data_IF_097997290422
#
_entry.id   IF_097997290422
#
_cell.length_a   1.000
_cell.length_b   1.000
_cell.length_c   1.000
_cell.angle_alpha   90.00
_cell.angle_beta   90.00
_cell.angle_gamma   90.00
#
_symmetry.space_group_name_H-M   'P 1'
#
loop_
_entity.id
_entity.type
_entity.pdbx_description
1 polymer ?
#
# COMPACT_ATOMS: atom_id res chain seq x y z
N UNK A 1 22.19 2.15 5.40
CA UNK A 1 20.91 2.60 4.24
C UNK A 1 20.78 1.39 2.98
N UNK A 2 19.35 0.90 2.93
CA UNK A 2 19.14 0.01 2.34
C UNK A 2 19.04 0.33 1.10
N UNK A 3 17.97 1.17 0.86
CA UNK A 3 17.54 1.92 -0.08
C UNK A 3 18.41 2.96 -0.98
N UNK A 4 19.68 3.00 -0.43
CA UNK A 4 20.56 4.24 -0.99
C UNK A 4 20.29 4.23 -2.50
N UNK A 5 20.26 5.80 -3.09
CA UNK A 5 20.11 6.34 -4.30
C UNK A 5 18.82 5.41 -5.24
N UNK A 6 18.07 3.98 -4.84
CA UNK A 6 17.02 4.15 -5.71
C UNK A 6 15.62 5.30 -5.96
N UNK A 7 15.83 5.09 -6.93
CA UNK A 7 14.46 6.23 -7.41
C UNK A 7 12.80 5.06 -6.92
N UNK A 8 12.23 5.55 -6.10
CA UNK A 8 10.94 5.39 -5.37
C UNK A 8 9.73 6.17 -5.80
N UNK A 9 8.98 5.62 -6.04
CA UNK A 9 7.12 6.26 -6.92
C UNK A 9 6.33 5.54 -5.70
N UNK A 10 5.82 6.64 -5.18
CA UNK A 10 4.40 6.61 -4.06
C UNK A 10 3.29 6.84 -4.51
N UNK A 11 2.48 5.98 -4.62
CA UNK A 11 1.41 6.49 -5.30
C UNK A 11 0.50 6.28 -3.86
N UNK A 12 -0.29 7.31 -3.84
CA UNK A 12 -1.48 7.65 -2.50
C UNK A 12 -0.30 8.20 -1.23
N UNK A 13 0.88 9.10 -1.68
CA UNK A 13 1.81 9.26 -0.61
C UNK A 13 1.59 10.59 0.09
N UNK A 14 0.01 11.18 -0.20
CA UNK A 14 -0.26 12.20 0.96
C UNK A 14 -1.17 11.20 1.83
N UNK A 15 -1.41 10.15 1.57
CA UNK A 15 -2.55 9.17 2.78
C UNK A 15 -1.05 8.70 3.83
N UNK A 16 -1.95 8.37 4.88
CA UNK A 16 -1.67 7.73 6.27
C UNK A 16 -0.29 6.45 5.85
N UNK A 17 -1.00 5.66 5.34
CA UNK A 17 0.29 4.78 4.71
C UNK A 17 1.62 4.99 3.52
N UNK A 18 1.40 5.64 2.77
CA UNK A 18 2.21 6.23 1.13
C UNK A 18 2.75 7.24 2.09
N UNK A 19 2.20 7.91 3.32
CA UNK A 19 3.05 8.92 3.47
C UNK A 19 4.56 8.59 4.37
N UNK A 20 3.64 7.56 5.40
CA UNK A 20 4.68 6.61 6.37
C UNK A 20 5.46 5.94 5.43
N UNK A 21 5.27 4.84 4.46
CA UNK A 21 6.31 4.40 3.32
C UNK A 21 7.45 5.25 3.10
N UNK A 22 6.82 6.70 2.58
CA UNK A 22 7.81 7.45 1.91
C UNK A 22 8.78 7.88 2.73
N UNK A 23 8.40 8.51 3.58
CA UNK A 23 9.37 8.89 4.73
C UNK A 23 10.26 7.61 5.11
N UNK A 24 9.65 6.30 5.35
CA UNK A 24 10.74 5.40 5.85
C UNK A 24 11.57 5.26 4.42
N UNK A 25 11.08 5.01 3.37
CA UNK A 25 12.03 5.15 2.03
C UNK A 25 12.93 5.94 1.81
N UNK A 26 12.79 7.26 1.96
CA UNK A 26 13.83 8.38 2.18
C UNK A 26 14.68 8.15 3.23
N UNK A 27 14.55 7.61 4.85
CA UNK A 27 15.20 7.50 6.05
C UNK A 27 16.15 6.72 5.39
N UNK A 28 15.90 5.27 4.47
CA UNK A 28 16.81 4.44 4.09
C UNK A 28 17.68 4.95 2.55
N UNK A 29 17.21 6.08 2.61
CA UNK A 29 18.63 6.93 1.49
C UNK A 29 17.81 6.84 0.24
N UNK A 30 15.78 6.59 -0.50
CA UNK A 30 15.44 6.36 -1.63
C UNK A 30 15.66 7.95 -1.81
N UNK A 31 15.16 8.46 -3.26
CA UNK A 31 14.64 9.36 -3.97
C UNK A 31 13.60 8.81 -4.39
N UNK A 32 12.46 9.96 -3.20
CA UNK A 32 11.37 9.76 -3.28
C UNK A 32 10.18 10.32 -4.23
N UNK A 33 9.68 10.11 -4.99
CA UNK A 33 8.51 10.56 -5.53
C UNK A 33 7.16 10.27 -5.23
N UNK A 34 6.57 11.12 -4.48
CA UNK A 34 5.14 11.20 -3.74
C UNK A 34 4.19 11.25 -4.97
N UNK A 35 3.36 10.51 -5.22
CA UNK A 35 1.84 10.80 -5.92
C UNK A 35 0.55 10.46 -5.69
N UNK A 36 0.37 11.65 -5.85
CA UNK A 36 -1.50 12.07 -5.31
C UNK A 36 -2.42 13.10 -6.09
N UNK A 37 -3.50 13.57 -5.74
CA UNK A 37 -4.79 14.29 -6.57
C UNK A 37 -4.40 15.68 -6.07
N UNK A 38 -4.29 15.41 -4.95
CA UNK A 38 -4.41 16.80 -4.24
C UNK A 38 -2.76 17.53 -3.57
N UNK A 39 -2.04 18.77 -4.24
CA UNK A 39 -1.15 19.32 -3.83
C UNK A 39 -0.86 19.47 -2.45
N UNK A 40 -1.30 20.10 -1.81
CA UNK A 40 -1.10 20.41 -0.09
C UNK A 40 -0.59 19.74 0.76
N UNK A 41 -1.32 18.16 0.46
CA UNK A 41 -1.16 17.23 1.84
C UNK A 41 0.08 16.15 0.93
N UNK A 42 0.13 16.32 -0.37
CA UNK A 42 1.61 15.89 -0.56
C UNK A 42 2.64 16.68 -0.35
N UNK A 43 2.78 18.13 -0.35
CA UNK A 43 3.70 19.12 0.23
C UNK A 43 4.28 18.79 1.84
N UNK A 44 2.61 18.39 2.36
CA UNK A 44 3.46 18.36 3.72
C UNK A 44 4.21 17.23 4.08
N UNK A 45 3.53 16.10 3.46
CA UNK A 45 4.62 14.87 3.40
C UNK A 45 6.05 15.05 2.96
N UNK A 46 6.24 16.05 2.05
CA UNK A 46 7.32 15.81 1.17
C UNK A 46 8.34 17.12 1.84
N UNK A 47 8.10 17.91 2.72
CA UNK A 47 8.81 19.19 3.36
C UNK A 47 9.31 18.18 5.04
N UNK A 48 8.38 17.16 5.46
CA UNK A 48 8.91 16.65 6.43
C UNK A 48 9.97 15.79 5.81
N UNK A 49 9.95 14.80 4.89
CA UNK A 49 10.76 14.14 4.03
C UNK A 49 12.30 15.13 4.24
N UNK A 50 12.13 15.95 3.27
CA UNK A 50 12.99 17.25 3.00
C UNK A 50 13.64 17.63 4.83
N UNK A 51 12.87 18.26 5.71
CA UNK A 51 13.27 18.48 6.84
C UNK A 51 13.89 17.78 7.65
N UNK A 52 14.29 16.31 7.61
CA UNK A 52 14.60 15.31 8.00
C UNK A 52 15.89 14.86 6.99
N UNK A 53 16.21 15.69 6.09
CA UNK A 53 17.26 15.74 5.44
C UNK A 53 17.40 14.52 3.88
N UNK A 54 16.29 14.21 4.07
CA UNK A 54 15.64 13.37 2.77
C UNK A 54 15.64 13.52 1.55
N UNK A 55 14.96 12.97 0.64
CA UNK A 55 15.20 13.56 -0.84
C UNK A 55 13.76 13.44 -1.41
N UNK A 56 12.55 14.43 -1.44
CA UNK A 56 11.09 14.16 -1.90
C UNK A 56 10.94 15.26 -2.68
N UNK A 57 10.23 14.41 -3.87
CA UNK A 57 9.86 15.21 -5.06
C UNK A 57 7.85 15.02 -5.03
N UNK A 58 7.03 15.57 -5.78
CA UNK A 58 5.91 15.70 -6.02
C UNK A 58 5.53 15.78 -7.40
N UNK A 59 4.29 14.78 -7.65
CA UNK A 59 3.62 14.54 -8.57
C UNK A 59 2.12 14.52 -8.52
N UNK A 60 1.69 15.69 -9.34
CA UNK A 60 -0.01 15.68 -9.23
C UNK A 60 -0.40 14.14 -10.55
N UNK A 61 -0.98 13.02 -10.05
CA UNK A 61 -1.58 12.18 -11.10
C UNK A 61 -2.61 11.45 -10.47
N UNK A 62 -3.69 11.11 -11.03
CA UNK A 62 -4.89 10.35 -10.86
C UNK A 62 -4.55 9.45 -11.46
N UNK A 63 -4.67 8.26 -10.46
CA UNK A 63 -4.30 6.85 -10.87
C UNK A 63 -5.25 5.82 -11.33
N UNK A 64 -6.24 6.42 -11.84
CA UNK A 64 -7.38 5.89 -12.56
C UNK A 64 -7.58 6.02 -14.04
N UNK A 65 -6.42 7.31 -14.07
CA UNK A 65 -5.81 7.30 -15.91
C UNK A 65 -4.44 6.78 -15.61
N UNK A 66 -4.75 5.83 -16.74
CA UNK A 66 -3.17 4.63 -17.02
C UNK A 66 -2.38 5.85 -18.09
N UNK A 67 -2.70 6.67 -18.75
CA UNK A 67 -2.05 7.76 -19.70
C UNK A 67 -1.39 8.44 -18.47
N UNK A 68 -1.66 9.19 -17.50
CA UNK A 68 -1.31 10.34 -16.69
C UNK A 68 -0.19 9.29 -16.10
N UNK A 69 -0.44 7.83 -15.62
CA UNK A 69 0.60 7.27 -15.00
C UNK A 69 1.75 7.03 -15.71
N UNK A 70 1.40 6.65 -17.00
CA UNK A 70 2.59 6.08 -17.83
C UNK A 70 3.83 7.56 -18.13
N UNK A 71 3.01 8.76 -18.44
CA UNK A 71 3.32 10.03 -18.33
C UNK A 71 4.75 9.63 -17.26
N UNK A 72 3.52 10.25 -15.90
CA UNK A 72 4.28 10.40 -15.02
C UNK A 72 5.65 9.96 -14.80
N UNK A 73 5.69 8.33 -14.95
CA UNK A 73 6.85 7.39 -15.02
C UNK A 73 8.15 8.12 -15.85
N UNK A 74 7.47 8.30 -17.18
CA UNK A 74 8.41 8.03 -18.35
C UNK A 74 9.15 9.73 -17.32
N UNK A 75 8.65 11.46 -16.83
CA UNK A 75 8.78 12.36 -16.62
C UNK A 75 9.67 11.90 -15.27
N UNK A 76 9.52 10.90 -14.59
CA UNK A 76 10.42 10.78 -13.39
C UNK A 76 12.24 10.18 -13.70
N UNK A 77 11.83 9.04 -14.62
CA UNK A 77 12.77 8.63 -15.32
C UNK A 77 13.67 9.92 -15.68
N UNK A 78 13.40 10.62 -16.52
CA UNK A 78 13.51 11.77 -17.80
C UNK A 78 14.89 12.65 -16.28
N UNK A 79 14.06 12.81 -15.04
CA UNK A 79 14.60 13.81 -14.34
C UNK A 79 15.42 12.91 -13.33
N UNK A 80 15.14 11.48 -13.09
CA UNK A 80 16.17 11.24 -11.60
C UNK A 80 16.57 9.99 -11.91
N UNK A 81 16.38 9.31 -13.29
CA UNK A 81 16.72 7.90 -13.34
C UNK A 81 15.46 6.93 -12.57
N UNK A 82 16.10 6.17 -13.47
CA UNK A 82 15.57 4.19 -13.45
C UNK A 82 14.44 3.90 -12.51
N UNK A 83 13.04 3.90 -12.28
CA UNK A 83 12.14 3.55 -11.38
C UNK A 83 12.32 2.08 -10.75
N UNK A 84 13.12 2.10 -9.43
CA UNK A 84 13.03 1.34 -8.98
C UNK A 84 12.11 0.80 -7.79
N UNK A 85 11.56 1.59 -7.72
CA UNK A 85 10.74 1.09 -6.85
C UNK A 85 9.14 1.99 -7.18
N UNK A 86 8.19 1.00 -6.86
CA UNK A 86 6.78 1.51 -7.11
C UNK A 86 5.72 0.80 -6.20
N UNK A 87 5.19 1.46 -5.01
CA UNK A 87 4.57 1.42 -3.86
C UNK A 87 3.00 2.50 -4.31
N UNK A 88 2.18 1.00 -4.05
CA UNK A 88 0.80 1.53 -4.27
C UNK A 88 -0.18 1.49 -3.07
N UNK A 89 -0.61 2.69 -2.82
CA UNK A 89 -1.16 2.70 -1.50
C UNK A 89 -2.89 3.72 -1.72
N UNK A 90 -3.36 3.58 -2.37
CA UNK A 90 -4.49 4.21 -2.53
C UNK A 90 -5.28 3.54 -2.11
N UNK A 91 -6.54 4.39 -1.99
CA UNK A 91 -7.57 4.60 -1.13
C UNK A 91 -9.01 4.06 -2.28
N UNK A 92 -9.53 2.82 -1.38
CA UNK A 92 -10.07 2.12 -2.65
C UNK A 92 -11.95 2.37 -1.96
N UNK A 93 -12.44 3.48 -1.12
CA UNK A 93 -13.61 3.74 -1.32
C UNK A 93 -14.63 2.93 -0.93
N UNK A 94 -13.86 1.65 0.61
CA UNK A 94 -14.79 1.25 1.16
C UNK A 94 -15.71 1.55 1.83
N UNK A 95 -17.02 0.53 1.99
CA UNK A 95 -17.68 1.03 3.05
C UNK A 95 -18.45 -0.17 3.90
N UNK A 96 -17.90 -0.07 4.91
CA UNK A 96 -17.84 -1.33 6.45
C UNK A 96 -19.21 -1.08 7.28
N UNK A 97 -19.66 -1.92 7.82
CA UNK A 97 -20.68 -1.78 9.28
C UNK A 97 -21.92 -2.38 8.75
N UNK A 98 -22.08 -2.81 7.35
CA UNK A 98 -23.19 -3.61 6.94
C UNK A 98 -23.50 -4.50 6.54
N UNK A 99 -24.47 -4.98 6.83
CA UNK A 99 -24.32 -6.16 6.31
C UNK A 99 -25.05 -7.16 5.05
N UNK A 100 -24.09 -7.50 4.39
CA UNK A 100 -23.73 -8.19 2.77
C UNK A 100 -25.20 -8.01 2.11
N UNK A 101 -25.84 -8.71 2.89
CA UNK A 101 -27.71 -8.71 2.18
C UNK A 101 -28.25 -7.28 1.82
N UNK A 102 -27.66 -6.06 2.90
CA UNK A 102 -28.59 -4.80 3.10
C UNK A 102 -27.61 -4.18 2.46
N UNK A 103 -26.55 -4.11 1.23
CA UNK A 103 -25.54 -3.60 0.49
C UNK A 103 -25.89 -3.65 -0.64
N UNK A 104 -26.47 -2.47 -1.35
CA UNK A 104 -26.57 -2.70 -2.95
C UNK A 104 -25.26 -2.84 -3.79
N UNK A 105 -25.19 -3.30 -4.96
CA UNK A 105 -24.31 -4.40 -5.68
C UNK A 105 -23.05 -2.71 -5.93
N UNK A 106 -23.78 -1.63 -6.56
CA UNK A 106 -22.84 -0.17 -6.57
C UNK A 106 -21.70 -0.15 -5.66
N UNK A 107 -22.33 -0.30 -4.29
CA UNK A 107 -21.42 0.17 -3.06
C UNK A 107 -20.62 -1.14 -2.32
N UNK A 108 -21.07 -2.21 -2.61
CA UNK A 108 -20.02 -3.36 -2.66
C UNK A 108 -19.20 -3.24 -3.89
N UNK A 109 -19.45 -3.44 -5.03
CA UNK A 109 -18.28 -3.42 -5.92
C UNK A 109 -17.22 -2.15 -6.36
N UNK A 110 -17.60 -1.37 -5.84
CA UNK A 110 -16.83 -0.10 -5.43
C UNK A 110 -15.45 0.34 -5.08
N UNK A 111 -14.74 -0.79 -4.03
CA UNK A 111 -13.46 -0.55 -3.47
C UNK A 111 -12.85 -1.67 -4.62
N UNK A 112 -13.66 -2.83 -5.11
CA UNK A 112 -12.70 -3.65 -6.25
C UNK A 112 -12.39 -2.74 -7.72
N UNK A 113 -13.36 -2.18 -8.12
CA UNK A 113 -13.14 -1.60 -9.01
C UNK A 113 -12.25 -0.03 -8.65
N UNK A 114 -12.38 0.14 -7.98
CA UNK A 114 -11.40 1.24 -7.69
C UNK A 114 -9.68 1.04 -7.15
N UNK A 115 -9.65 0.00 -6.40
CA UNK A 115 -8.82 -0.64 -5.82
C UNK A 115 -7.87 -1.67 -6.74
N UNK A 116 -8.90 -2.41 -8.02
CA UNK A 116 -8.06 -3.11 -8.68
C UNK A 116 -7.44 -2.14 -9.99
N UNK A 117 -8.65 -1.61 -10.04
CA UNK A 117 -8.15 -0.12 -11.41
C UNK A 117 -7.00 0.56 -10.96
N UNK A 118 -6.77 1.37 -9.79
CA UNK A 118 -5.86 1.77 -9.85
C UNK A 118 -4.51 0.85 -9.21
N UNK A 119 -4.40 -0.51 -9.32
CA UNK A 119 -3.22 -0.91 -8.82
C UNK A 119 -2.92 -1.67 -10.33
N UNK A 120 -3.69 -1.95 -11.29
CA UNK A 120 -3.32 -2.40 -12.39
C UNK A 120 -2.77 -1.28 -13.46
N UNK A 121 -3.25 0.07 -13.43
CA UNK A 121 -2.64 1.19 -14.11
C UNK A 121 -1.12 1.41 -13.15
N UNK A 122 -1.49 1.50 -11.56
CA UNK A 122 0.98 1.59 -11.24
C UNK A 122 1.01 0.18 -11.51
N UNK A 123 0.45 -0.73 -11.41
CA UNK A 123 1.47 -2.07 -11.34
C UNK A 123 1.64 -2.27 -13.01
N UNK A 124 0.79 -1.91 -14.21
CA UNK A 124 1.31 -2.29 -15.31
C UNK A 124 2.34 -1.54 -15.69
N UNK A 125 2.51 -0.03 -15.94
CA UNK A 125 2.98 0.88 -16.51
C UNK A 125 4.03 0.78 -15.32
N UNK A 126 4.67 0.54 -14.08
CA UNK A 126 5.84 0.27 -13.75
C UNK A 126 6.41 -0.96 -14.18
N UNK A 127 5.73 -2.21 -14.36
CA UNK A 127 6.31 -3.24 -14.63
C UNK A 127 6.90 -3.30 -15.76
N UNK A 128 6.19 -2.49 -16.87
CA UNK A 128 6.44 -1.76 -18.35
C UNK A 128 7.70 -1.11 -18.22
N UNK A 129 7.55 -0.03 -17.62
CA UNK A 129 8.74 0.72 -17.29
C UNK A 129 10.32 -0.09 -16.76
N UNK A 130 10.08 -0.75 -15.55
CA UNK A 130 10.95 -1.81 -14.89
C UNK A 130 11.86 -2.67 -15.79
N UNK A 131 10.85 -3.70 -16.80
CA UNK A 131 11.27 -4.50 -17.32
C UNK A 131 12.41 -3.69 -18.66
N UNK A 132 12.35 -2.72 -19.34
CA UNK A 132 13.11 -1.92 -20.23
C UNK A 132 14.13 -1.48 -19.36
N UNK A 133 14.16 -1.29 -18.21
CA UNK A 133 15.36 -0.32 -17.40
C UNK A 133 15.75 -1.53 -16.34
N UNK A 134 15.94 -2.67 -16.43
CA UNK A 134 16.61 -3.69 -15.49
C UNK A 134 16.04 -4.01 -14.16
N UNK A 135 14.73 -4.39 -14.34
CA UNK A 135 14.12 -4.42 -13.36
C UNK A 135 13.78 -3.29 -12.10
N UNK A 136 13.06 -4.16 -11.28
CA UNK A 136 12.36 -3.69 -9.80
C UNK A 136 11.91 -3.37 -8.82
N UNK A 137 10.70 -3.00 -8.45
CA UNK A 137 10.05 -3.85 -6.99
C UNK A 137 8.61 -3.27 -7.34
N UNK A 138 7.56 -3.49 -7.87
CA UNK A 138 6.69 -3.22 -7.27
C UNK A 138 5.71 -4.28 -6.02
N UNK A 139 5.48 -3.35 -5.24
CA UNK A 139 4.63 -3.42 -3.50
C UNK A 139 3.36 -2.82 -3.82
N UNK A 140 2.47 -3.29 -3.18
CA UNK A 140 0.56 -3.39 -2.99
C UNK A 140 1.11 -3.39 -1.53
N UNK A 141 -0.21 -3.39 -1.12
CA UNK A 141 -0.63 -2.78 0.18
C UNK A 141 -2.29 -3.06 0.36
N UNK A 142 -1.91 -4.54 1.34
CA UNK A 142 -3.04 -5.10 1.49
C UNK A 142 -3.70 -5.52 2.90
N UNK A 143 -4.58 -5.93 3.48
CA UNK A 143 -5.66 -5.94 4.86
C UNK A 143 -5.32 -7.37 5.35
N UNK A 144 -5.34 -8.25 6.22
CA UNK A 144 -6.10 -9.24 7.07
C UNK A 144 -7.48 -9.90 6.02
N UNK A 145 -8.26 -8.58 6.00
CA UNK A 145 -9.52 -9.29 4.87
C UNK A 145 -9.31 -9.52 3.92
N UNK A 146 -8.31 -9.50 3.49
CA UNK A 146 -8.26 -10.42 1.68
C UNK A 146 -7.75 -11.79 2.03
N UNK A 147 -7.76 -12.40 3.03
CA UNK A 147 -7.73 -13.89 3.44
C UNK A 147 -8.29 -14.42 4.16
N UNK A 148 -8.75 -13.60 5.21
CA UNK A 148 -9.93 -13.89 6.60
C UNK A 148 -10.94 -13.20 6.16
N UNK A 149 -12.22 -13.93 6.26
CA UNK A 149 -13.52 -13.34 6.17
C UNK A 149 -13.88 -12.65 8.02
N UNK A 150 -14.57 -11.21 7.44
CA UNK A 150 -14.97 -10.46 8.86
C UNK A 150 -16.84 -10.36 8.70
N UNK A 151 -17.42 -10.40 9.30
CA UNK A 151 -18.71 -9.44 9.02
C UNK A 151 -18.59 -8.23 8.83
N UNK A 152 -19.67 -7.48 7.93
CA UNK A 152 -20.15 -5.86 7.63
C UNK A 152 -18.56 -5.42 6.84
N UNK A 153 -17.82 -6.37 6.26
CA UNK A 153 -16.27 -5.39 5.65
C UNK A 153 -16.96 -5.21 3.96
N UNK A 154 -18.36 -5.32 3.68
CA UNK A 154 -18.33 -4.63 2.33
C UNK A 154 -17.91 -5.68 1.19
N UNK A 155 -16.90 -5.04 0.26
CA UNK A 155 -16.23 -5.18 -0.60
C UNK A 155 -15.02 -5.19 -0.36
N UNK A 156 -14.35 -4.99 0.53
CA UNK A 156 -13.31 -4.39 0.69
C UNK A 156 -12.40 -5.64 1.00
N UNK A 157 -12.48 -6.81 1.08
CA UNK A 157 -11.78 -8.50 1.67
C UNK A 157 -11.45 -8.79 -0.08
N UNK A 158 -12.67 -8.82 -0.76
CA UNK A 158 -12.89 -8.89 -2.18
C UNK A 158 -11.93 -8.39 -2.93
N UNK A 159 -11.88 -6.99 -3.02
CA UNK A 159 -10.87 -6.09 -3.17
C UNK A 159 -8.89 -6.38 -2.87
N UNK A 160 -9.19 -6.75 -1.76
CA UNK A 160 -7.96 -7.13 -1.33
C UNK A 160 -7.49 -8.34 -1.81
N UNK A 161 -8.34 -9.70 -1.78
CA UNK A 161 -8.26 -10.59 -2.37
C UNK A 161 -7.73 -10.47 -4.08
N UNK A 162 -8.31 -9.60 -4.60
CA UNK A 162 -7.95 -9.52 -6.35
C UNK A 162 -6.60 -9.06 -6.58
N UNK A 163 -6.53 -7.81 -5.65
CA UNK A 163 -5.27 -7.09 -5.76
C UNK A 163 -3.53 -7.97 -5.29
N UNK A 164 -4.22 -9.11 -4.15
CA UNK A 164 -3.40 -9.78 -4.65
C UNK A 164 -2.79 -11.11 -5.33
N UNK A 165 -3.87 -11.14 -5.91
CA UNK A 165 -3.76 -12.22 -7.27
C UNK A 165 -3.68 -11.68 -8.25
N UNK A 166 -3.72 -10.52 -8.61
CA UNK A 166 -3.32 -9.90 -9.63
C UNK A 166 -1.76 -9.52 -9.73
N UNK A 167 -1.07 -9.31 -8.75
CA UNK A 167 -0.01 -9.28 -8.17
C UNK A 167 0.98 -10.36 -8.36
N UNK A 168 0.23 -11.68 -7.81
CA UNK A 168 0.91 -13.24 -8.37
C UNK A 168 0.77 -13.08 -10.12
N UNK A 169 -0.26 -12.53 -10.98
CA UNK A 169 0.11 -12.65 -12.33
C UNK A 169 1.30 -11.72 -13.03
N UNK A 170 1.29 -10.66 -12.23
CA UNK A 170 2.23 -9.59 -12.57
C UNK A 170 3.84 -10.10 -12.94
N UNK A 171 3.58 -10.95 -11.17
CA UNK A 171 5.33 -11.30 -10.98
C UNK A 171 5.37 -12.69 -11.78
N UNK A 172 4.43 -13.37 -12.19
CA UNK A 172 4.90 -14.29 -13.24
C UNK A 172 5.44 -13.68 -14.51
N UNK A 173 4.78 -13.41 -15.21
CA UNK A 173 4.58 -12.02 -16.44
C UNK A 173 5.78 -11.38 -16.45
N UNK A 174 6.28 -10.89 -15.36
CA UNK A 174 7.38 -9.82 -15.49
C UNK A 174 8.46 -9.83 -14.59
N UNK A 175 8.50 -11.21 -14.22
CA UNK A 175 9.94 -11.82 -12.92
C UNK A 175 11.06 -12.00 -14.34
N UNK A 176 11.19 -12.86 -15.54
CA UNK A 176 12.20 -13.15 -16.11
C UNK A 176 12.55 -12.01 -16.84
N UNK A 177 12.37 -10.56 -16.46
CA UNK A 177 12.51 -9.21 -17.08
C UNK A 177 13.72 -8.37 -15.36
N UNK A 178 13.31 -9.60 -14.08
CA UNK A 178 13.45 -8.73 -13.16
C UNK A 178 12.91 -7.80 -12.41
N UNK A 179 11.49 -7.86 -13.05
CA UNK A 179 10.69 -7.46 -12.23
C UNK A 179 9.98 -8.26 -10.37
N UNK A 180 10.47 -8.10 -9.62
CA UNK A 180 9.34 -8.11 -8.10
C UNK A 180 8.26 -7.97 -7.92
N UNK A 181 7.10 -8.53 -7.77
CA UNK A 181 5.43 -7.98 -7.50
C UNK A 181 5.62 -8.69 -6.04
N UNK A 182 5.31 -8.11 -5.21
CA UNK A 182 5.14 -8.01 -3.42
C UNK A 182 4.14 -7.04 -2.85
N UNK A 183 3.61 -7.97 -1.95
CA UNK A 183 2.73 -6.63 -1.30
C UNK A 183 2.94 -6.54 0.47
N UNK A 184 2.60 -5.76 1.68
CA UNK A 184 2.46 -5.96 2.81
C UNK A 184 0.99 -5.95 3.61
N UNK A 185 0.80 -6.94 3.64
CA UNK A 185 -0.18 -6.79 4.78
C UNK A 185 -0.27 -6.82 6.06
N UNK A 186 -1.37 -5.74 5.91
CA UNK A 186 -1.62 -5.59 7.55
C UNK A 186 -2.84 -5.57 8.19
N UNK A 187 -2.89 -5.42 9.44
CA UNK A 187 -3.20 -5.77 10.58
C UNK A 187 -4.51 -5.02 10.60
N UNK A 188 -4.46 -3.30 9.65
CA UNK A 188 -4.89 -1.90 10.51
C UNK A 188 -4.51 -1.74 11.27
N UNK A 189 -3.26 -0.34 11.33
CA UNK A 189 -2.44 0.19 12.46
C UNK A 189 -3.48 1.07 13.32
N UNK A 190 -3.82 1.09 14.52
CA UNK A 190 -4.72 1.71 14.93
C UNK A 190 -4.08 3.34 15.39
N UNK A 191 -2.67 3.28 15.20
CA UNK A 191 -2.36 5.00 14.60
C UNK A 191 -2.74 5.71 13.60
N UNK A 192 -3.64 5.44 12.69
CA UNK A 192 -3.89 5.81 11.60
C UNK A 192 -5.42 6.13 11.64
N UNK A 193 -5.43 7.67 11.09
CA UNK A 193 -7.09 8.25 11.28
C UNK A 193 -7.97 7.05 11.08
N UNK A 194 -8.07 6.30 9.68
CA UNK A 194 -8.95 5.49 8.90
C UNK A 194 -9.20 4.91 9.52
N UNK A 195 -8.41 3.91 10.14
CA UNK A 195 -8.51 2.66 10.86
C UNK A 195 -9.33 2.75 11.92
N UNK A 196 -8.98 3.68 12.96
CA UNK A 196 -9.52 4.36 13.86
C UNK A 196 -10.89 4.55 13.82
N UNK A 197 -11.22 5.47 12.64
CA UNK A 197 -12.74 5.54 12.15
C UNK A 197 -13.73 4.23 12.00
N UNK A 198 -12.32 3.40 11.01
CA UNK A 198 -13.04 1.75 11.17
C UNK A 198 -13.54 1.13 11.89
N UNK A 199 -12.27 0.97 12.99
CA UNK A 199 -12.83 -0.06 14.47
C UNK A 199 -13.79 0.57 15.45
N UNK A 200 -13.91 1.67 15.36
CA UNK A 200 -15.10 2.31 16.19
C UNK A 200 -16.50 2.38 15.77
N UNK A 201 -16.69 1.97 14.02
CA UNK A 201 -17.80 1.68 13.45
C UNK A 201 -17.80 0.32 14.26
N UNK A 202 -16.72 -1.12 14.17
CA UNK A 202 -17.22 -2.80 14.11
C UNK A 202 -16.81 -2.38 15.77
N UNK A 203 -16.48 -1.75 16.98
CA UNK A 203 -16.58 -1.66 17.91
C UNK A 203 -17.77 -0.95 18.37
N UNK A 204 -18.34 -0.06 18.41
CA UNK A 204 -20.13 0.46 18.08
C UNK A 204 -20.97 -0.74 17.94
N UNK A 205 -20.81 -1.81 16.88
CA UNK A 205 -21.53 -2.52 16.74
C UNK A 205 -21.66 -3.90 17.79
N UNK A 206 -20.47 -3.99 18.31
CA UNK A 206 -20.27 -5.02 19.52
C UNK A 206 -21.12 -4.34 20.47
N UNK A 207 -21.25 -3.10 20.92
CA UNK A 207 -21.41 -2.11 22.34
C UNK A 207 -19.68 -2.44 23.19
N UNK A 208 -18.95 -2.21 22.29
CA UNK A 208 -17.20 -1.85 23.28
C UNK A 208 -16.90 -0.11 22.51
N UNK A 209 -15.74 -0.39 23.44
CA UNK A 209 -15.17 1.12 22.98
C UNK A 209 -14.06 0.55 21.92
N UNK A 210 -13.38 1.64 21.05
CA UNK A 210 -12.59 1.24 20.77
C UNK A 210 -10.92 1.14 21.26
N UNK A 211 -10.94 1.20 22.88
CA UNK A 211 -9.62 0.92 23.22
C UNK A 211 -10.20 -0.55 23.98
N UNK A 212 -11.19 -1.20 24.25
CA UNK A 212 -11.79 -2.99 24.80
C UNK A 212 -11.57 -3.36 23.02
N UNK A 213 -12.01 -2.90 22.03
CA UNK A 213 -11.50 -3.39 20.37
C UNK A 213 -10.34 -4.02 20.31
N UNK A 214 -9.51 -2.78 20.38
CA UNK A 214 -7.94 -2.57 20.13
C UNK A 214 -7.46 -3.72 21.10
N UNK A 215 -7.56 -3.51 22.17
CA UNK A 215 -6.91 -5.02 23.55
C UNK A 215 -7.58 -5.99 22.92
N UNK A 216 -8.64 -6.35 22.75
CA UNK A 216 -9.18 -7.82 21.76
C UNK A 216 -8.31 -7.92 20.84
N UNK A 217 -8.68 -7.19 20.07
CA UNK A 217 -7.73 -7.93 18.59
C UNK A 217 -6.05 -7.74 19.21
N UNK A 218 -5.52 -7.05 19.51
CA UNK A 218 -4.16 -6.98 20.41
C UNK A 218 -4.02 -9.38 21.22
N UNK A 219 -4.90 -9.16 22.35
CA UNK A 219 -4.99 -10.18 23.28
C UNK A 219 -4.85 -11.37 22.11
N UNK A 220 -5.57 -11.63 20.45
CA UNK A 220 -5.30 -12.58 19.68
C UNK A 220 -4.36 -12.94 19.05
N UNK A 221 -3.67 -11.75 18.75
CA UNK A 221 -2.38 -12.00 17.97
C UNK A 221 -1.49 -12.95 18.90
N UNK A 222 -0.01 -13.42 18.28
CA UNK A 222 1.00 -14.15 18.91
C UNK A 222 1.76 -13.14 19.35
N UNK A 223 2.43 -11.80 19.66
CA UNK A 223 2.73 -10.83 19.57
C UNK A 223 2.01 -10.22 20.43
N UNK A 224 0.57 -10.24 21.03
CA UNK A 224 0.01 -9.64 21.72
C UNK A 224 0.07 -8.05 21.83
N UNK A 225 -0.45 -7.72 20.47
CA UNK A 225 0.21 -6.41 19.83
C UNK A 225 -0.26 -5.93 18.63
N UNK A 226 -1.00 -5.50 18.18
CA UNK A 226 -1.08 -5.08 16.73
C UNK A 226 -0.07 -3.51 16.37
N UNK A 227 0.80 -3.88 15.17
CA UNK A 227 1.38 -3.41 13.92
C UNK A 227 1.44 -1.68 14.47
N UNK A 228 2.10 -1.33 14.52
CA UNK A 228 1.94 0.66 14.45
C UNK A 228 2.48 0.40 12.89
N UNK A 229 2.03 1.74 12.59
CA UNK A 229 2.13 2.17 10.66
C UNK A 229 3.47 1.89 10.47
N UNK A 230 4.36 2.55 11.42
CA UNK A 230 5.63 2.91 11.38
C UNK A 230 6.50 1.68 10.88
N UNK A 231 5.85 0.18 11.81
CA UNK A 231 6.14 -1.07 11.51
C UNK A 231 6.10 -1.89 10.49
N UNK A 232 4.67 -1.23 9.49
CA UNK A 232 4.25 -1.56 8.51
C UNK A 232 5.06 -1.09 7.25
N UNK A 233 5.37 0.21 7.87
CA UNK A 233 6.01 1.02 6.57
C UNK A 233 7.85 0.08 6.42
N UNK A 234 8.24 -0.45 7.66
CA UNK A 234 9.41 -1.10 7.65
C UNK A 234 9.41 -2.50 6.70
N UNK A 235 8.36 -3.13 6.65
CA UNK A 235 7.75 -4.38 6.55
C UNK A 235 7.92 -3.82 4.72
N UNK A 236 7.73 -2.68 4.45
CA UNK A 236 7.82 -1.86 3.00
C UNK A 236 8.79 -1.85 2.35
N UNK A 237 9.84 -1.32 3.19
CA UNK A 237 11.43 -0.97 3.38
C UNK A 237 11.97 -2.63 2.83
N UNK A 238 11.74 -3.41 3.74
CA UNK A 238 12.59 -4.78 3.85
C UNK A 238 12.36 -5.14 2.34
N UNK A 239 10.91 -5.48 1.84
CA UNK A 239 10.74 -6.08 0.68
C UNK A 239 11.26 -5.00 -0.53
N UNK A 240 11.58 -3.91 -0.47
CA UNK A 240 11.91 -2.99 -1.35
C UNK A 240 13.76 -3.44 -1.62
N UNK A 241 14.10 -3.93 -0.70
CA UNK A 241 15.79 -3.42 -0.38
C UNK A 241 16.08 -4.99 -1.04
N UNK A 242 17.17 -5.23 -1.58
CA UNK A 242 18.16 -6.31 -2.12
C UNK A 242 18.16 -7.31 -1.19
N UNK A 243 17.63 -7.17 0.31
CA UNK A 243 17.87 -8.32 1.13
C UNK A 243 16.54 -9.27 0.55
N UNK A 244 15.36 -9.10 0.35
CA UNK A 244 14.52 -9.38 -0.64
C UNK A 244 14.69 -9.96 -1.92
N UNK A 245 15.70 -10.05 -1.88
CA UNK A 245 15.91 -10.38 -4.00
C UNK A 245 15.43 -11.39 -4.95
N UNK A 246 15.47 -12.95 -3.62
CA UNK A 246 14.40 -14.10 -3.83
C UNK A 246 13.05 -13.97 -3.49
N UNK A 247 12.51 -12.85 -3.18
CA UNK A 247 10.89 -12.55 -2.95
C UNK A 247 10.24 -12.91 -3.95
N UNK A 248 9.51 -12.61 -4.65
CA UNK A 248 8.47 -12.23 -4.85
C UNK A 248 6.82 -13.04 -5.37
N UNK A 249 5.89 -13.07 -6.10
CA UNK A 249 4.72 -13.46 -5.80
C UNK A 249 3.95 -13.60 -4.79
N UNK A 250 4.86 -12.98 -3.27
CA UNK A 250 4.15 -13.24 -1.74
C UNK A 250 4.40 -12.03 -1.49
N UNK A 251 3.89 -12.06 0.10
CA UNK A 251 4.09 -10.99 1.00
C UNK A 251 4.52 -10.73 1.90
N UNK A 252 4.79 -9.39 2.55
CA UNK A 252 5.36 -9.49 4.24
C UNK A 252 4.46 -9.46 4.94
N UNK A 253 4.00 -10.59 5.92
CA UNK A 253 2.95 -10.75 7.09
C UNK A 253 3.72 -9.87 7.93
N UNK A 254 3.14 -8.22 8.45
CA UNK A 254 3.11 -7.09 9.23
C UNK A 254 2.14 -6.90 9.94
N UNK A 255 1.52 -8.45 9.95
CA UNK A 255 -0.06 -8.87 10.90
C UNK A 255 0.09 -8.52 12.57
N UNK A 256 1.45 -9.11 12.97
CA UNK A 256 1.99 -9.67 14.72
C UNK A 256 1.28 -10.70 14.49
N UNK A 257 1.21 -11.51 13.97
CA UNK A 257 0.52 -13.20 13.57
C UNK A 257 -1.14 -13.02 13.70
N UNK A 258 -1.54 -12.02 14.05
CA UNK A 258 -2.68 -11.64 13.71
C UNK A 258 -3.60 -12.66 12.45
N UNK A 259 -3.01 -13.13 11.51
CA UNK A 259 -2.98 -13.81 9.98
C UNK A 259 -1.88 -15.02 10.59
N UNK A 260 -2.23 -16.17 10.40
CA UNK A 260 -1.61 -17.26 9.91
C UNK A 260 -1.25 -17.59 8.71
N UNK A 261 -0.34 -17.85 7.80
CA UNK A 261 -0.30 -18.08 6.55
C UNK A 261 0.24 -19.63 6.07
#
# INVERSE_FOLDING_TARGET
>A
MLLRDKIAVVYGGSGAVGGAVARAYARQGAVVHLVARKQEPLEAVADDIRSAGGRAEIGLVDVMDREAVASHLRLVAEKSGAVRIAFAAVSWGDSQGTPLVEHDFKTFLRPVETGLRSLFNVGTEAARHMSQHGGGVILGFTANAARQAYPNMGGFGVAGAAAEHFLRHLAVEHGPQGVRCLWVRSPGSPDTPGIREVWTIHANERGMSFDEIHAEFAKDTPLRRIASLSQVADAAVLLSSDLASSMTATMANATGGALLD
#
